data_IF_114478706767
#
_entry.id   IF_114478706767
#
_cell.length_a   1.000
_cell.length_b   1.000
_cell.length_c   1.000
_cell.angle_alpha   90.00
_cell.angle_beta   90.00
_cell.angle_gamma   90.00
#
_symmetry.space_group_name_H-M   'P 1'
#
loop_
_entity.id
_entity.type
_entity.pdbx_description
1 polymer ?
#
# COMPACT_ATOMS: atom_id res chain seq x y z
N UNK A 1 -8.22 13.13 -0.54
CA UNK A 1 -7.27 12.61 -1.46
C UNK A 1 -5.71 13.65 -0.90
N UNK A 2 -5.80 14.28 -0.69
CA UNK A 2 -4.39 15.61 -0.43
C UNK A 2 -3.34 14.77 0.17
N UNK A 3 -3.98 14.08 1.87
CA UNK A 3 -2.93 13.18 2.37
C UNK A 3 -2.35 12.02 1.68
N UNK A 4 -3.12 11.29 1.23
CA UNK A 4 -2.34 10.36 0.45
C UNK A 4 -2.00 10.52 -0.64
N UNK A 5 -1.80 11.02 -1.86
CA UNK A 5 -1.49 12.11 -2.76
C UNK A 5 0.21 12.71 -1.68
N UNK A 6 0.59 13.13 -1.22
CA UNK A 6 1.16 13.72 -0.17
C UNK A 6 2.14 13.04 0.13
N UNK A 7 2.13 11.64 0.54
CA UNK A 7 2.49 10.85 1.65
C UNK A 7 3.01 10.13 0.24
N UNK A 8 2.75 8.87 -0.82
CA UNK A 8 3.30 9.02 -1.76
C UNK A 8 3.99 9.48 -2.08
N UNK A 9 4.02 10.96 -2.98
CA UNK A 9 5.26 11.65 -2.94
C UNK A 9 6.31 12.32 -2.22
N UNK A 10 6.62 11.63 -1.17
CA UNK A 10 7.24 11.50 0.25
C UNK A 10 7.89 10.56 -0.01
N UNK A 11 7.32 9.52 0.28
CA UNK A 11 7.73 7.88 0.71
C UNK A 11 8.27 7.04 -0.57
N UNK A 12 7.94 7.69 -2.23
CA UNK A 12 8.08 7.13 -3.02
C UNK A 12 8.28 7.77 -4.24
N UNK A 13 8.04 9.35 -4.09
CA UNK A 13 8.58 10.41 -5.06
C UNK A 13 7.50 10.20 -6.12
N UNK A 14 6.25 9.68 -5.38
CA UNK A 14 5.39 9.83 -6.76
C UNK A 14 4.90 10.88 -7.20
N UNK A 15 4.77 10.95 -8.76
CA UNK A 15 4.34 12.61 -9.12
C UNK A 15 3.55 12.21 -10.26
N UNK A 16 2.58 11.00 -10.74
CA UNK A 16 1.98 10.33 -11.60
C UNK A 16 0.33 10.96 -10.90
N UNK A 17 -0.45 10.71 -12.05
CA UNK A 17 -2.09 11.12 -11.25
C UNK A 17 -2.29 10.40 -10.61
N UNK A 18 -3.19 10.63 -9.54
CA UNK A 18 -3.72 9.49 -8.48
C UNK A 18 -5.26 9.16 -9.05
N UNK A 19 -5.05 8.10 -9.76
CA UNK A 19 -6.29 7.52 -9.73
C UNK A 19 -6.38 5.93 -8.88
N UNK A 20 -7.25 6.07 -7.62
CA UNK A 20 -7.28 4.56 -6.81
C UNK A 20 -8.74 3.72 -7.56
N UNK A 21 -8.04 2.72 -7.52
CA UNK A 21 -9.05 1.93 -8.04
C UNK A 21 -9.97 1.81 -6.59
N UNK A 22 -11.28 1.61 -7.06
CA UNK A 22 -12.49 1.86 -5.95
C UNK A 22 -12.69 0.57 -5.72
N UNK A 23 -12.20 -0.29 -6.38
CA UNK A 23 -12.39 -1.94 -5.84
C UNK A 23 -11.59 -2.15 -5.12
N UNK A 24 -10.43 -1.19 -4.57
CA UNK A 24 -9.27 -2.08 -3.47
C UNK A 24 -9.21 -0.39 -2.34
N UNK A 25 -10.02 0.07 -2.30
CA UNK A 25 -10.32 0.56 -0.73
C UNK A 25 -10.63 -0.52 0.40
N UNK A 26 -10.16 -0.84 0.85
CA UNK A 26 -9.82 -1.38 2.10
C UNK A 26 -9.15 -0.99 3.34
N UNK A 27 -10.13 -1.41 4.48
CA UNK A 27 -9.70 -0.41 5.76
C UNK A 27 -9.70 -1.47 6.99
N UNK A 28 -8.76 -1.73 7.75
CA UNK A 28 -8.88 -2.72 8.72
C UNK A 28 -8.33 -1.76 10.31
N UNK A 29 -9.16 -2.40 11.74
CA UNK A 29 -8.67 -1.68 12.49
C UNK A 29 -7.28 -2.59 12.65
N UNK A 30 -6.32 -1.80 14.08
CA UNK A 30 -5.42 -2.42 14.62
C UNK A 30 -5.09 -1.12 15.64
N UNK A 31 -3.89 -2.18 16.71
CA UNK A 31 -3.81 -1.63 17.94
C UNK A 31 -1.90 -0.97 17.34
N UNK A 32 -1.77 0.03 17.32
CA UNK A 32 -0.38 0.26 17.27
C UNK A 32 0.98 -0.18 18.81
N UNK A 33 1.78 -0.64 18.28
CA UNK A 33 3.15 -0.74 19.58
C UNK A 33 2.92 0.60 20.91
N UNK A 34 2.38 1.74 20.14
CA UNK A 34 2.22 2.63 21.91
C UNK A 34 0.96 1.94 22.27
N UNK A 35 0.14 0.83 22.35
CA UNK A 35 -1.61 0.81 22.28
C UNK A 35 -2.69 1.85 21.91
N UNK A 36 -2.18 2.51 21.22
CA UNK A 36 -3.10 3.40 20.64
C UNK A 36 -4.05 2.75 19.73
N UNK A 37 -5.40 2.39 19.70
CA UNK A 37 -6.23 2.44 18.25
C UNK A 37 -5.79 3.31 17.24
N UNK A 38 -5.70 2.55 15.68
CA UNK A 38 -5.69 2.97 14.94
C UNK A 38 -6.44 2.10 13.58
N UNK A 39 -6.70 2.95 12.40
CA UNK A 39 -7.36 2.34 11.40
C UNK A 39 -6.22 2.73 10.39
N UNK A 40 -6.28 1.91 9.15
CA UNK A 40 -6.05 1.81 8.25
C UNK A 40 -6.29 2.08 6.86
N UNK A 41 -6.07 2.83 5.62
CA UNK A 41 -6.88 3.01 5.03
C UNK A 41 -6.27 2.72 3.91
N UNK A 42 -6.22 1.35 3.19
CA UNK A 42 -5.30 0.80 2.11
C UNK A 42 -5.89 1.18 0.73
N UNK A 43 -5.03 1.67 -0.61
CA UNK A 43 -5.48 1.94 -1.35
C UNK A 43 -4.81 1.71 -2.17
N UNK A 44 -5.15 1.48 -3.81
CA UNK A 44 -4.16 0.75 -5.05
C UNK A 44 -4.43 1.30 -6.08
N UNK A 45 -2.91 2.11 -6.72
CA UNK A 45 -2.71 2.94 -7.64
C UNK A 45 -2.00 2.39 -8.67
N UNK A 46 -2.84 2.39 -9.90
CA UNK A 46 -2.10 2.12 -11.13
C UNK A 46 -0.23 2.23 -11.39
N UNK A 47 0.66 1.36 -11.00
CA UNK A 47 1.62 1.57 -11.61
C UNK A 47 1.69 1.96 -12.79
N UNK A 48 2.47 2.67 -13.20
CA UNK A 48 2.72 3.38 -15.19
C UNK A 48 4.15 3.08 -15.02
N UNK A 49 4.99 2.54 -14.78
CA UNK A 49 6.59 2.41 -14.97
C UNK A 49 7.44 4.12 -14.41
N UNK A 50 6.84 4.58 -13.57
CA UNK A 50 7.81 5.78 -13.05
C UNK A 50 8.98 4.78 -12.39
N UNK A 51 9.83 5.76 -12.07
CA UNK A 51 10.86 5.43 -11.50
C UNK A 51 10.50 5.85 -9.65
N UNK A 52 10.73 4.50 -9.04
CA UNK A 52 10.32 4.89 -6.91
C UNK A 52 11.79 5.68 -6.64
N UNK A 53 11.31 6.37 -6.17
CA UNK A 53 12.50 7.59 -5.26
C UNK A 53 12.01 7.07 -3.62
N UNK A 54 13.01 6.31 -2.91
CA UNK A 54 12.34 6.31 -1.81
C UNK A 54 13.02 7.92 -0.62
N UNK A 55 12.26 7.86 0.24
CA UNK A 55 12.39 8.69 1.31
C UNK A 55 14.14 8.62 2.20
N UNK A 56 14.37 9.10 2.91
CA UNK A 56 15.25 8.67 3.62
C UNK A 56 14.92 7.77 4.81
N UNK A 57 13.62 7.75 5.22
CA UNK A 57 13.52 6.88 6.25
C UNK A 57 13.13 5.04 5.77
N UNK A 58 13.23 4.95 4.21
CA UNK A 58 13.45 3.50 3.68
C UNK A 58 14.51 3.64 2.77
N UNK A 59 14.95 2.06 3.01
CA UNK A 59 16.17 1.47 2.36
C UNK A 59 16.24 0.94 1.15
N UNK A 60 14.91 0.09 0.94
CA UNK A 60 14.85 -0.36 0.04
C UNK A 60 13.47 -0.56 -0.53
N UNK A 61 12.83 -1.35 -1.68
CA UNK A 61 11.57 -1.43 -2.05
C UNK A 61 11.77 -2.94 -3.19
N UNK A 62 10.70 -3.47 -3.49
CA UNK A 62 10.58 -4.51 -3.96
C UNK A 62 9.04 -4.81 -4.56
N UNK A 63 8.97 -5.57 -6.16
CA UNK A 63 7.72 -5.90 -6.37
C UNK A 63 7.83 -7.62 -5.70
N UNK A 64 6.13 -7.68 -5.24
CA UNK A 64 6.10 -9.12 -5.04
C UNK A 64 4.99 -9.53 -6.09
N UNK A 65 4.83 -10.56 -6.16
CA UNK A 65 3.59 -11.40 -7.08
C UNK A 65 2.26 -11.36 -6.10
N UNK A 66 0.96 -11.32 -6.34
CA UNK A 66 0.05 -11.02 -5.30
C UNK A 66 0.19 -12.81 -4.01
N UNK A 67 0.20 -13.68 -4.81
CA UNK A 67 0.51 -15.01 -4.35
C UNK A 67 1.39 -15.52 -3.22
N UNK A 68 2.78 -14.20 -3.19
CA UNK A 68 3.52 -14.42 -2.48
C UNK A 68 3.58 -13.51 -1.28
N UNK A 69 2.27 -12.69 -1.04
CA UNK A 69 2.21 -11.74 0.09
C UNK A 69 1.93 -12.37 1.34
N UNK A 70 1.67 -13.46 1.09
CA UNK A 70 1.79 -14.19 2.35
C UNK A 70 2.76 -14.64 3.00
N UNK A 71 3.94 -14.97 2.49
CA UNK A 71 5.41 -15.34 3.06
C UNK A 71 6.37 -13.96 2.71
N UNK A 72 5.77 -12.58 3.09
CA UNK A 72 6.56 -11.68 2.85
C UNK A 72 6.41 -11.15 4.43
N UNK A 73 7.11 -9.34 4.56
CA UNK A 73 7.31 -9.52 5.98
C UNK A 73 6.16 -8.12 5.71
N UNK A 74 4.85 -8.19 5.16
CA UNK A 74 3.71 -7.49 5.45
C UNK A 74 3.34 -7.74 6.63
N UNK A 75 1.89 -7.17 7.27
CA UNK A 75 1.35 -7.75 8.32
C UNK A 75 0.53 -8.74 8.03
N UNK A 76 -0.20 -9.86 8.65
CA UNK A 76 -1.56 -10.57 7.85
C UNK A 76 -2.79 -9.88 7.17
N UNK A 77 -2.63 -8.93 7.76
CA UNK A 77 -4.15 -8.02 7.63
C UNK A 77 -3.82 -7.45 5.97
N UNK A 78 -2.36 -6.93 5.57
CA UNK A 78 -2.15 -6.11 4.22
C UNK A 78 -1.85 -7.27 3.52
N UNK A 79 -0.93 -8.54 4.09
CA UNK A 79 -1.34 -9.60 3.06
C UNK A 79 -2.61 -10.31 2.39
N UNK A 80 -3.32 -10.13 3.70
CA UNK A 80 -5.01 -10.76 3.34
C UNK A 80 -5.35 -9.65 2.17
N UNK A 81 -5.47 -8.66 2.69
CA UNK A 81 -5.98 -7.23 1.49
C UNK A 81 -5.64 -7.61 0.01
N UNK A 82 -4.21 -8.08 -0.10
CA UNK A 82 -3.85 -7.83 -1.30
C UNK A 82 -4.47 -9.11 -2.28
N UNK A 83 -4.69 -9.99 -1.51
CA UNK A 83 -4.63 -11.68 -2.31
C UNK A 83 -5.99 -11.50 -2.17
N UNK A 84 -7.60 -11.05 -1.75
CA UNK A 84 -8.63 -10.64 -2.17
C UNK A 84 -9.16 -10.30 -3.13
N UNK A 85 -7.84 -8.90 -3.08
CA UNK A 85 -8.50 -7.80 -4.59
C UNK A 85 -7.98 -8.46 -5.60
N UNK A 86 -6.56 -9.38 -5.48
CA UNK A 86 -5.94 -10.28 -6.55
C UNK A 86 -7.21 -11.18 -7.33
N UNK A 87 -7.63 -11.67 -6.34
CA UNK A 87 -8.72 -12.91 -6.34
C UNK A 87 -9.66 -12.06 -7.05
N UNK A 88 -10.07 -10.69 -7.30
CA UNK A 88 -11.61 -10.24 -7.84
C UNK A 88 -10.82 -9.74 -9.28
N UNK A 89 -9.65 -9.82 -9.46
CA UNK A 89 -9.23 -8.95 -10.66
C UNK A 89 -8.48 -10.44 -11.63
N UNK A 90 -8.57 -10.99 -11.35
CA UNK A 90 -7.57 -12.47 -12.37
C UNK A 90 -8.41 -12.46 -13.53
#
# INVERSE_FOLDING_TARGET
>A
MTALARELGEEIGWTGPLSTDPGFVATFDYVTGSGRRARQYTFSVAYRGQSIALSAEHTSHRWIHPVEAGDSDLTVESAQTIREWAEKHS
#
